data_IF_495085145483
#
_entry.id   IF_495085145483
#
_cell.length_a   1.000
_cell.length_b   1.000
_cell.length_c   1.000
_cell.angle_alpha   90.00
_cell.angle_beta   90.00
_cell.angle_gamma   90.00
#
_symmetry.space_group_name_H-M   'P 1'
#
loop_
_entity.id
_entity.type
_entity.pdbx_description
1 polymer ?
#
# COMPACT_ATOMS: atom_id res chain seq x y z
N UNK A 1 5.41 46.90 30.53
CA UNK A 1 5.55 47.38 29.56
C UNK A 1 5.45 46.50 28.16
N UNK A 2 4.47 46.05 27.37
CA UNK A 2 4.25 47.32 26.47
C UNK A 2 2.72 47.21 26.33
N UNK A 3 1.86 48.57 25.85
CA UNK A 3 0.78 48.74 25.87
C UNK A 3 -0.72 48.73 24.86
N UNK A 4 -1.49 47.98 25.31
CA UNK A 4 -2.93 47.90 23.93
C UNK A 4 -2.94 49.15 23.42
N UNK A 5 -2.65 49.09 22.17
CA UNK A 5 -3.06 50.14 21.25
C UNK A 5 -4.54 49.94 20.70
N UNK A 6 -5.79 50.48 21.00
CA UNK A 6 -6.92 50.64 20.38
C UNK A 6 -6.91 52.07 19.75
N UNK A 7 -8.72 51.68 19.02
CA UNK A 7 -8.63 51.46 17.28
C UNK A 7 -9.09 52.65 16.45
N UNK A 8 -8.48 51.94 15.10
CA UNK A 8 -8.53 53.07 14.11
C UNK A 8 -8.75 52.81 12.47
N UNK A 9 -9.31 51.99 11.90
CA UNK A 9 -9.63 52.10 10.72
C UNK A 9 -8.73 51.15 9.78
N UNK A 10 -9.08 49.86 9.66
CA UNK A 10 -10.05 49.62 8.46
C UNK A 10 -10.14 47.98 8.26
N UNK A 11 -10.90 47.37 7.67
CA UNK A 11 -11.45 46.10 6.91
C UNK A 11 -11.05 44.96 7.54
N UNK A 12 -11.65 45.05 9.13
CA UNK A 12 -12.16 43.77 9.08
C UNK A 12 -13.70 43.24 9.12
N UNK A 13 -13.81 41.86 8.72
CA UNK A 13 -15.34 41.69 8.58
C UNK A 13 -16.19 41.65 6.87
N UNK A 14 -15.56 42.27 6.06
CA UNK A 14 -16.29 41.96 4.83
C UNK A 14 -16.07 40.74 4.45
N UNK A 15 -16.90 39.92 4.70
CA UNK A 15 -18.01 38.75 3.77
C UNK A 15 -16.88 37.38 3.61
N UNK A 16 -16.81 36.70 4.26
CA UNK A 16 -16.39 35.13 3.86
C UNK A 16 -18.23 34.79 3.86
N UNK A 17 -18.57 35.25 3.06
CA UNK A 17 -19.89 34.83 2.08
C UNK A 17 -19.41 34.42 1.08
N UNK A 18 -18.55 33.00 0.75
CA UNK A 18 -18.57 32.03 -0.10
C UNK A 18 -19.74 32.25 -1.39
N UNK A 19 -19.83 33.23 -2.13
CA UNK A 19 -20.65 33.19 -2.99
C UNK A 19 -21.11 31.85 -3.56
N UNK A 20 -21.94 30.64 -2.59
CA UNK A 20 -21.82 29.13 -3.37
C UNK A 20 -21.10 28.63 -4.59
N UNK A 21 -20.26 28.45 -4.96
CA UNK A 21 -19.65 27.85 -6.11
C UNK A 21 -19.91 26.17 -5.80
N UNK A 22 -19.74 25.57 -6.94
CA UNK A 22 -20.30 24.27 -6.76
C UNK A 22 -19.19 23.16 -6.28
N UNK A 23 -18.67 24.15 -4.86
CA UNK A 23 -17.57 22.87 -4.43
C UNK A 23 -17.75 23.78 -2.68
N UNK A 24 -19.25 24.35 -1.97
CA UNK A 24 -19.41 24.71 -1.11
C UNK A 24 -19.96 24.08 -0.65
N UNK A 25 -19.78 22.99 0.68
CA UNK A 25 -20.64 22.13 1.37
C UNK A 25 -20.39 22.96 2.53
N UNK A 26 -21.97 23.35 3.33
CA UNK A 26 -22.21 23.93 4.74
C UNK A 26 -21.13 24.85 5.18
N UNK A 27 -20.44 25.79 4.23
CA UNK A 27 -19.34 26.48 4.81
C UNK A 27 -18.38 25.72 4.74
N UNK A 28 -17.62 24.77 4.60
CA UNK A 28 -16.28 24.06 4.67
C UNK A 28 -15.88 24.16 2.78
N UNK A 29 -14.97 23.82 2.95
CA UNK A 29 -14.18 23.69 1.21
C UNK A 29 -14.45 22.14 0.89
N UNK A 30 -14.63 22.14 0.29
CA UNK A 30 -14.57 20.40 -0.83
C UNK A 30 -13.33 20.67 -1.30
N UNK A 31 -12.89 19.15 -0.69
CA UNK A 31 -11.77 18.97 -1.56
C UNK A 31 -12.32 16.95 -2.14
N UNK A 32 -12.17 17.00 -3.79
CA UNK A 32 -12.17 15.95 -4.16
C UNK A 32 -11.08 15.46 -4.07
N UNK A 33 -10.69 13.82 -3.49
CA UNK A 33 -10.07 12.72 -3.21
C UNK A 33 -10.12 11.95 -4.51
N UNK A 34 -9.13 11.52 -5.47
CA UNK A 34 -9.41 10.57 -6.70
C UNK A 34 -8.98 9.24 -5.64
N UNK A 35 -8.84 8.91 -4.57
CA UNK A 35 -8.19 7.61 -4.08
C UNK A 35 -9.68 6.94 -3.87
N UNK A 36 -9.50 5.67 -3.46
CA UNK A 36 -10.49 4.80 -3.16
C UNK A 36 -11.09 5.23 -1.52
N UNK A 37 -11.78 5.11 -2.02
CA UNK A 37 -13.12 5.49 -0.51
C UNK A 37 -12.63 4.63 0.66
N UNK A 38 -12.45 3.34 0.50
CA UNK A 38 -12.20 2.28 1.78
C UNK A 38 -10.74 2.26 1.93
N UNK A 39 -9.84 3.19 1.53
CA UNK A 39 -8.69 3.08 1.41
C UNK A 39 -8.25 5.03 2.29
N UNK A 40 -8.86 5.55 1.90
CA UNK A 40 -9.14 6.91 2.54
C UNK A 40 -10.02 6.97 4.12
N UNK A 41 -11.12 5.98 4.14
CA UNK A 41 -11.32 6.08 5.32
C UNK A 41 -10.99 5.06 6.08
N UNK A 42 -9.98 3.99 5.94
CA UNK A 42 -8.98 3.31 6.44
C UNK A 42 -7.61 4.30 7.05
N UNK A 43 -7.26 4.79 6.49
CA UNK A 43 -6.58 6.17 6.36
C UNK A 43 -6.65 7.14 7.70
N UNK A 44 -7.92 7.79 7.79
CA UNK A 44 -8.51 8.84 8.46
C UNK A 44 -8.91 7.68 9.97
N UNK A 45 -9.38 6.05 10.14
CA UNK A 45 -8.99 5.50 11.54
C UNK A 45 -8.42 5.68 11.94
N UNK A 46 -7.31 5.07 11.04
CA UNK A 46 -6.03 4.90 11.46
C UNK A 46 -5.03 6.11 11.99
N UNK A 47 -5.58 7.27 11.34
CA UNK A 47 -4.94 9.16 12.07
C UNK A 47 -5.07 9.34 13.42
N UNK A 48 -6.73 8.89 13.64
CA UNK A 48 -7.55 9.60 14.36
C UNK A 48 -7.19 8.99 15.43
N UNK A 49 -7.98 6.97 15.58
CA UNK A 49 -7.87 6.14 16.93
C UNK A 49 -6.70 5.11 16.70
N UNK A 50 -5.72 5.23 15.52
CA UNK A 50 -4.52 4.38 15.28
C UNK A 50 -4.69 3.35 14.78
N UNK A 51 -3.64 2.83 14.29
CA UNK A 51 -3.91 1.31 13.15
C UNK A 51 -4.29 0.60 13.92
N UNK A 52 -5.17 -0.23 13.26
CA UNK A 52 -5.76 -1.49 13.50
C UNK A 52 -5.44 -2.67 13.19
N UNK A 53 -4.07 -3.12 12.72
CA UNK A 53 -3.66 -4.35 12.02
C UNK A 53 -4.74 -5.17 12.90
N UNK A 54 -4.48 -6.53 11.88
CA UNK A 54 -4.96 -7.68 12.62
C UNK A 54 -4.14 -8.70 12.91
N UNK A 55 -4.24 -10.08 12.07
CA UNK A 55 -3.29 -10.80 12.07
C UNK A 55 -2.23 -11.35 10.86
N UNK A 56 -1.93 -10.33 9.77
CA UNK A 56 -1.48 -10.67 8.20
C UNK A 56 -2.32 -11.02 7.20
N UNK A 57 -3.96 -11.70 7.94
CA UNK A 57 -4.81 -12.50 7.01
C UNK A 57 -4.76 -11.83 5.76
N UNK A 58 -5.62 -11.77 4.76
CA UNK A 58 -6.49 -11.09 3.05
C UNK A 58 -7.03 -10.32 3.59
N UNK A 59 -7.90 -10.10 4.60
CA UNK A 59 -8.40 -9.29 5.13
C UNK A 59 -7.63 -8.00 5.28
N UNK A 60 -7.05 -8.20 6.47
CA UNK A 60 -6.14 -7.19 7.03
C UNK A 60 -4.68 -6.85 6.09
N UNK A 61 -4.59 -7.14 5.52
CA UNK A 61 -3.58 -7.20 3.94
C UNK A 61 -4.40 -6.04 3.17
N UNK A 62 -5.72 -6.17 3.07
CA UNK A 62 -6.35 -4.96 2.23
C UNK A 62 -6.16 -3.69 2.88
N UNK A 63 -6.79 -4.25 3.83
CA UNK A 63 -6.61 -2.43 5.26
C UNK A 63 -5.15 -1.65 5.38
N UNK A 64 -4.17 -2.84 5.35
CA UNK A 64 -3.05 -2.10 5.28
C UNK A 64 -2.49 -2.04 4.10
N UNK A 65 -2.56 -2.18 3.47
CA UNK A 65 -1.82 -1.89 1.65
C UNK A 65 -2.77 -1.08 1.48
N UNK A 66 -3.62 -0.28 1.41
CA UNK A 66 -4.53 1.03 1.17
C UNK A 66 -3.54 1.81 2.51
N UNK A 67 -3.53 1.73 3.48
CA UNK A 67 -3.11 2.26 4.59
C UNK A 67 -1.87 2.92 3.71
N UNK A 68 -1.09 1.71 3.58
CA UNK A 68 0.50 1.96 3.29
C UNK A 68 0.49 2.94 1.96
N UNK A 69 0.02 2.09 1.06
CA UNK A 69 -0.48 3.50 -0.47
C UNK A 69 -0.36 4.80 0.11
N UNK A 70 -1.85 5.14 0.87
CA UNK A 70 -2.15 6.54 1.05
C UNK A 70 -1.22 7.23 2.47
N UNK A 71 -0.45 6.55 2.66
CA UNK A 71 0.89 7.09 4.27
C UNK A 71 1.70 7.61 3.61
N UNK A 72 2.31 6.61 1.82
CA UNK A 72 3.80 6.82 1.58
C UNK A 72 3.13 7.82 0.04
N UNK A 73 1.95 8.16 -0.14
CA UNK A 73 1.32 9.43 -0.88
C UNK A 73 1.28 10.64 -0.45
N UNK A 74 0.54 10.60 0.96
CA UNK A 74 0.63 11.87 1.89
C UNK A 74 1.62 12.33 2.60
N UNK A 75 3.15 11.33 2.53
CA UNK A 75 3.98 11.19 3.67
C UNK A 75 3.73 11.40 4.74
N UNK A 76 2.99 10.62 5.42
CA UNK A 76 2.60 9.97 6.53
C UNK A 76 3.39 8.97 7.15
N UNK A 77 4.58 9.59 7.49
CA UNK A 77 5.69 8.61 7.96
C UNK A 77 5.74 7.47 8.82
N UNK A 78 5.26 7.79 10.33
CA UNK A 78 4.57 7.25 11.08
C UNK A 78 3.91 6.21 10.99
N UNK A 79 2.89 6.56 10.31
CA UNK A 79 2.26 5.45 9.87
C UNK A 79 2.64 4.32 8.83
N UNK A 80 3.47 4.92 7.68
CA UNK A 80 4.37 4.03 6.56
C UNK A 80 5.09 2.97 7.53
N UNK A 81 5.66 3.61 8.44
CA UNK A 81 6.54 2.81 9.63
C UNK A 81 5.80 1.43 10.03
N UNK A 82 4.94 2.10 10.83
CA UNK A 82 4.15 0.94 11.83
C UNK A 82 3.10 0.21 10.20
N UNK A 83 2.69 0.46 9.04
CA UNK A 83 1.91 -0.75 8.30
C UNK A 83 3.26 -1.87 7.46
N UNK A 84 4.43 -0.53 7.50
CA UNK A 84 5.93 -1.91 7.33
C UNK A 84 6.56 -3.26 7.96
N UNK A 85 6.20 -2.15 9.16
CA UNK A 85 6.72 -2.81 10.48
C UNK A 85 5.61 -4.07 10.31
N UNK A 86 4.23 -3.76 10.22
CA UNK A 86 3.42 -5.33 10.11
C UNK A 86 3.42 -6.20 9.51
N UNK A 87 3.93 -5.58 8.01
CA UNK A 87 3.48 -6.67 6.84
C UNK A 87 4.61 -7.29 7.40
N UNK A 88 6.05 -6.67 7.76
CA UNK A 88 7.57 -7.25 7.90
C UNK A 88 7.25 -8.83 8.80
N UNK A 89 6.15 -8.76 9.66
CA UNK A 89 5.86 -10.15 10.57
C UNK A 89 5.69 -11.25 9.66
N UNK A 90 4.17 -11.05 8.48
CA UNK A 90 4.09 -11.90 7.44
C UNK A 90 5.16 -12.64 6.10
N UNK A 91 5.94 -10.75 6.31
CA UNK A 91 7.07 -11.21 5.07
C UNK A 91 8.40 -10.57 5.54
N UNK A 92 9.42 -11.21 6.01
CA UNK A 92 9.64 -11.16 6.82
C UNK A 92 11.36 -11.03 5.58
N UNK A 93 12.42 -10.01 6.10
CA UNK A 93 13.62 -9.84 5.42
C UNK A 93 14.80 -11.12 5.61
N UNK A 94 14.51 -11.74 6.65
CA UNK A 94 15.44 -12.83 7.47
C UNK A 94 14.99 -14.10 7.52
N UNK A 95 15.78 -15.42 6.83
CA UNK A 95 15.30 -16.49 7.09
C UNK A 95 14.73 -16.83 8.43
N UNK A 96 15.17 -16.67 9.73
CA UNK A 96 14.68 -16.54 10.89
C UNK A 96 13.33 -16.51 10.92
N UNK A 97 12.63 -15.18 10.47
CA UNK A 97 12.14 -14.45 10.45
C UNK A 97 10.83 -15.60 9.91
N UNK A 98 10.96 -15.88 8.45
CA UNK A 98 10.47 -17.21 7.73
C UNK A 98 10.26 -17.71 8.22
N UNK A 99 10.98 -19.03 8.96
CA UNK A 99 10.52 -19.88 9.58
C UNK A 99 9.80 -19.80 10.89
N UNK A 100 9.74 -18.47 11.86
CA UNK A 100 8.89 -18.63 12.87
C UNK A 100 7.44 -18.39 12.05
N UNK A 101 7.20 -17.06 10.96
CA UNK A 101 6.10 -17.12 9.89
C UNK A 101 5.77 -18.80 9.60
N UNK A 102 6.35 -19.58 8.81
CA UNK A 102 6.18 -20.87 8.95
C UNK A 102 5.36 -21.85 9.96
N UNK A 103 6.22 -21.29 10.51
CA UNK A 103 5.14 -22.58 12.02
C UNK A 103 3.70 -22.32 12.43
N UNK A 104 3.93 -20.51 12.06
CA UNK A 104 2.68 -20.35 12.46
C UNK A 104 1.44 -20.53 11.17
N UNK A 105 1.37 -20.48 10.03
CA UNK A 105 0.96 -20.71 9.16
C UNK A 105 0.45 -22.28 9.38
N UNK A 106 1.45 -23.30 9.59
CA UNK A 106 1.10 -24.63 9.63
C UNK A 106 0.12 -24.71 11.42
N UNK A 107 0.37 -24.06 12.21
CA UNK A 107 -0.29 -24.38 13.42
C UNK A 107 -2.07 -24.00 12.28
N UNK A 108 -2.23 -23.12 12.07
CA UNK A 108 -3.34 -22.25 11.01
C UNK A 108 -3.81 -23.75 10.03
N UNK A 109 -2.96 -24.19 9.59
CA UNK A 109 -3.67 -25.05 8.14
C UNK A 109 -3.79 -26.55 9.69
N UNK A 110 -3.07 -26.63 10.18
CA UNK A 110 -4.02 -28.00 11.35
C UNK A 110 -5.31 -27.20 11.81
N UNK A 111 -5.27 -26.44 12.18
CA UNK A 111 -6.52 -25.76 13.57
C UNK A 111 -7.32 -25.51 12.39
N UNK A 112 -7.36 -25.39 11.02
CA UNK A 112 -8.51 -25.03 9.90
C UNK A 112 -9.02 -26.59 9.52
N UNK A 113 -8.22 -27.37 9.48
CA UNK A 113 -8.85 -28.83 8.78
C UNK A 113 -8.54 -29.35 7.57
N UNK A 114 -7.71 -28.03 6.84
CA UNK A 114 -7.88 -27.61 5.07
C UNK A 114 -6.54 -27.24 4.61
N UNK A 115 -5.67 -28.70 4.14
CA UNK A 115 -4.83 -28.77 3.40
C UNK A 115 -4.65 -27.53 2.37
N UNK A 116 -3.60 -26.65 2.37
CA UNK A 116 -3.27 -25.80 1.50
C UNK A 116 -4.39 -24.13 1.84
N UNK A 117 -4.47 -23.89 2.84
CA UNK A 117 -5.33 -22.82 3.39
C UNK A 117 -4.07 -21.68 3.53
N UNK A 118 -4.13 -20.64 2.99
CA UNK A 118 -3.41 -19.86 3.12
C UNK A 118 -3.66 -18.85 4.27
N UNK A 119 -2.82 -18.41 5.13
CA UNK A 119 -3.27 -17.58 6.04
C UNK A 119 -2.83 -16.31 5.31
N UNK A 120 -1.83 -15.87 4.94
CA UNK A 120 -1.12 -15.18 4.67
C UNK A 120 -1.49 -14.62 3.07
N UNK A 121 -1.52 -13.50 2.74
CA UNK A 121 -1.80 -12.83 1.07
C UNK A 121 -1.13 -13.56 0.34
N UNK A 122 -1.52 -13.58 -0.96
CA UNK A 122 -0.23 -14.20 -2.43
C UNK A 122 0.99 -13.27 -2.09
N UNK A 123 1.52 -14.12 -2.44
CA UNK A 123 3.47 -13.34 -2.97
C UNK A 123 3.22 -12.32 -3.82
N UNK A 124 2.29 -12.48 -5.12
CA UNK A 124 2.77 -11.58 -6.16
C UNK A 124 1.87 -10.16 -5.57
N UNK A 125 0.51 -10.21 -5.04
CA UNK A 125 0.27 -9.15 -4.06
C UNK A 125 1.10 -8.01 -3.53
N UNK A 126 1.88 -9.01 -2.49
CA UNK A 126 3.08 -8.52 -2.04
C UNK A 126 4.45 -7.75 -2.69
N UNK A 127 4.51 -8.38 -3.51
CA UNK A 127 5.73 -8.13 -4.69
C UNK A 127 4.90 -6.70 -4.97
N UNK A 128 3.87 -6.43 -5.67
CA UNK A 128 3.65 -5.24 -6.33
C UNK A 128 3.22 -4.31 -5.42
N UNK A 129 2.42 -4.34 -4.62
CA UNK A 129 2.56 -3.40 -2.87
C UNK A 129 3.94 -2.78 -3.03
N UNK A 130 4.94 -4.04 -2.38
CA UNK A 130 6.23 -3.38 -2.17
C UNK A 130 7.31 -2.20 -3.42
N UNK A 131 7.05 -2.73 -4.09
CA UNK A 131 7.39 -1.90 -5.61
C UNK A 131 6.34 -0.73 -5.86
N UNK A 132 5.41 -0.73 -5.54
CA UNK A 132 4.23 0.60 -5.69
C UNK A 132 4.72 1.93 -4.56
N UNK A 133 5.32 0.99 -3.16
CA UNK A 133 5.13 2.36 -2.21
C UNK A 133 6.56 2.39 -2.00
N UNK A 134 7.64 1.64 -2.47
CA UNK A 134 9.33 1.64 -2.12
C UNK A 134 9.52 0.55 -0.93
N UNK A 135 9.23 -0.47 -0.49
CA UNK A 135 9.51 -1.08 0.07
C UNK A 135 9.82 -2.78 -0.14
N UNK A 136 11.47 -1.94 -0.30
CA UNK A 136 11.88 -3.37 -0.51
C UNK A 136 12.99 -4.52 0.22
N UNK A 137 12.15 -4.44 1.94
CA UNK A 137 12.66 -5.07 2.56
C UNK A 137 11.47 -6.00 2.83
N UNK A 138 10.06 -6.08 2.18
CA UNK A 138 9.53 -6.96 2.03
C UNK A 138 9.31 -8.07 0.87
N UNK A 139 10.40 -7.88 -0.22
CA UNK A 139 10.75 -8.24 -1.70
C UNK A 139 11.33 -9.54 -0.88
N UNK A 140 12.17 -9.86 -0.32
CA UNK A 140 13.31 -11.30 -0.31
C UNK A 140 11.92 -12.58 0.57
N UNK A 141 11.53 -12.47 1.19
CA UNK A 141 10.35 -13.92 1.35
C UNK A 141 9.47 -13.32 0.43
N UNK A 142 8.75 -12.72 -0.28
CA UNK A 142 7.81 -12.29 -1.24
C UNK A 142 8.24 -13.58 -2.34
N UNK A 143 9.38 -12.82 -3.00
CA UNK A 143 9.98 -13.86 -4.17
C UNK A 143 10.17 -15.27 -3.42
N UNK A 144 10.72 -15.42 -2.37
CA UNK A 144 11.03 -16.87 -1.85
C UNK A 144 10.26 -17.60 -1.69
N UNK A 145 9.06 -16.93 -1.40
CA UNK A 145 7.76 -18.04 -1.68
C UNK A 145 6.76 -17.86 -2.94
N UNK A 146 7.26 -17.04 -3.66
CA UNK A 146 6.95 -17.50 -5.36
C UNK A 146 7.40 -18.34 -5.64
N UNK A 147 9.27 -18.58 -5.22
CA UNK A 147 9.56 -19.55 -5.81
C UNK A 147 9.18 -21.02 -5.59
N UNK A 148 8.82 -21.55 -4.43
CA UNK A 148 8.20 -22.72 -4.38
C UNK A 148 6.82 -22.63 -4.57
N UNK A 149 6.25 -22.28 -5.42
CA UNK A 149 4.84 -22.18 -6.05
C UNK A 149 5.67 -23.16 -7.85
N UNK A 150 4.44 -24.16 -7.88
CA UNK A 150 4.82 -24.88 -9.25
C UNK A 150 4.16 -23.83 -10.56
N UNK A 151 5.57 -23.64 -11.60
CA UNK A 151 5.08 -22.85 -12.66
C UNK A 151 3.70 -23.11 -13.40
N UNK A 152 2.87 -24.34 -13.25
CA UNK A 152 2.14 -24.36 -14.05
C UNK A 152 0.92 -23.73 -13.17
N UNK A 153 0.84 -23.26 -11.50
CA UNK A 153 -0.16 -22.69 -10.64
C UNK A 153 0.04 -21.19 -11.25
N UNK A 154 1.03 -20.77 -11.60
CA UNK A 154 1.25 -19.67 -11.73
C UNK A 154 0.76 -18.61 -13.39
N UNK A 155 0.85 -19.73 -14.01
CA UNK A 155 0.57 -19.37 -15.07
C UNK A 155 -1.14 -19.87 -15.10
N UNK A 156 -2.11 -20.35 -14.61
CA UNK A 156 -3.27 -20.79 -13.83
C UNK A 156 -4.02 -19.29 -13.70
N UNK A 157 -3.46 -18.76 -12.26
CA UNK A 157 -3.35 -17.62 -11.98
C UNK A 157 -3.38 -16.16 -12.90
N UNK A 158 -2.36 -16.33 -13.59
CA UNK A 158 -2.08 -15.01 -14.49
C UNK A 158 -3.02 -14.67 -15.76
N UNK A 159 -3.11 -16.24 -16.11
CA UNK A 159 -4.19 -16.38 -17.55
C UNK A 159 -5.77 -16.04 -16.51
N UNK A 160 -6.19 -16.91 -16.04
CA UNK A 160 -7.58 -16.61 -15.22
C UNK A 160 -8.09 -14.85 -14.59
N UNK A 161 -7.06 -14.23 -14.52
CA UNK A 161 -7.52 -13.24 -13.94
C UNK A 161 -6.44 -11.70 -14.85
N UNK A 162 -6.55 -11.75 -16.13
CA UNK A 162 -6.18 -10.66 -16.77
C UNK A 162 -6.57 -9.13 -16.50
N UNK A 163 -7.79 -8.85 -15.98
CA UNK A 163 -8.00 -7.52 -15.65
C UNK A 163 -7.36 -6.60 -14.64
N UNK A 164 -6.54 -7.82 -13.69
CA UNK A 164 -6.36 -7.11 -12.36
C UNK A 164 -5.27 -6.77 -12.16
N UNK A 165 -4.04 -6.72 -13.88
CA UNK A 165 -3.32 -6.19 -13.83
C UNK A 165 -3.02 -5.06 -14.77
N UNK A 166 -3.79 -3.79 -14.59
CA UNK A 166 -3.23 -2.96 -15.15
C UNK A 166 -1.48 -2.29 -15.09
N UNK A 167 -1.10 -2.39 -15.71
CA UNK A 167 0.79 -2.05 -16.11
C UNK A 167 0.54 -0.47 -15.44
N UNK A 168 1.46 0.00 -14.65
CA UNK A 168 1.98 1.52 -14.48
C UNK A 168 3.02 1.52 -15.46
N UNK A 169 2.57 1.77 -16.57
CA UNK A 169 3.35 2.49 -17.87
C UNK A 169 5.18 2.78 -17.44
N UNK A 170 5.19 1.85 -17.26
CA UNK A 170 6.67 1.96 -17.36
C UNK A 170 7.62 2.18 -18.99
N UNK A 171 7.74 3.72 -18.94
CA UNK A 171 8.66 4.64 -20.17
C UNK A 171 10.00 4.04 -19.75
N UNK A 172 10.64 2.70 -20.23
CA UNK A 172 12.01 2.47 -20.35
C UNK A 172 12.24 3.21 -21.54
N UNK A 173 12.95 4.09 -21.66
CA UNK A 173 13.62 4.55 -23.18
C UNK A 173 14.77 3.16 -23.54
N UNK A 174 14.35 3.43 -25.09
CA UNK A 174 14.71 2.32 -25.73
C UNK A 174 16.27 2.37 -25.86
N UNK A 175 17.45 2.06 -25.23
CA UNK A 175 18.52 1.55 -26.18
C UNK A 175 19.19 0.04 -25.55
N UNK A 176 19.68 -0.61 -26.37
CA UNK A 176 20.22 -1.82 -26.32
C UNK A 176 19.40 -2.72 -27.18
N UNK A 177 19.14 -2.59 -28.66
CA UNK A 177 19.70 -3.73 -29.65
C UNK A 177 19.91 -3.23 -30.72
N UNK A 178 21.09 -3.69 -31.29
CA UNK A 178 21.92 -3.74 -32.55
C UNK A 178 23.22 -4.52 -32.63
N UNK A 179 23.44 -5.73 -31.68
CA UNK A 179 24.17 -6.43 -32.30
C UNK A 179 23.99 -7.57 -33.40
N UNK A 180 24.66 -7.36 -34.78
CA UNK A 180 24.22 -7.73 -35.67
C UNK A 180 25.10 -9.09 -35.91
N UNK A 181 24.65 -10.41 -36.28
CA UNK A 181 25.26 -11.52 -36.00
C UNK A 181 26.61 -11.61 -37.16
N UNK A 182 27.54 -11.35 -37.32
CA UNK A 182 28.37 -11.92 -38.38
C UNK A 182 29.41 -12.00 -38.43
N UNK A 183 30.52 -12.26 -36.97
CA UNK A 183 31.80 -12.36 -36.68
C UNK A 183 32.22 -13.74 -36.27
N UNK A 184 31.89 -14.67 -37.04
CA UNK A 184 32.39 -16.08 -36.73
C UNK A 184 32.79 -16.27 -37.95
N UNK A 185 34.09 -16.18 -38.53
CA UNK A 185 34.91 -16.90 -39.14
C UNK A 185 36.29 -16.85 -38.59
#
# INVERSE_FOLDING_TARGET
>A
MFSIGNPSNSVLGSSIYSKGGPNDFENCPLIELHDKADDVGNLFVALYDGPHFGNNDQDDFRVVSGVLRLSTKYLVDSLREKAIAHLSIAWPSTLKGWDAREDVARAYEMETGTSGARLYPSPLAVINLAREVDAPTLLPSAFFDLSRIPFIILLLTLRLHPHRYHQPHLHLPSVFLSVTPNDFV
#
